data_IF_399573196115
#
_entry.id   IF_399573196115
#
_cell.length_a   1.000
_cell.length_b   1.000
_cell.length_c   1.000
_cell.angle_alpha   90.00
_cell.angle_beta   90.00
_cell.angle_gamma   90.00
#
_symmetry.space_group_name_H-M   'P 1'
#
loop_
_entity.id
_entity.type
_entity.pdbx_description
1 polymer ?
#
# COMPACT_ATOMS: atom_id res chain seq x y z
N UNK A 1 -11.66 -3.47 10.19
CA UNK A 1 -10.99 -2.64 8.90
C UNK A 1 -11.18 -3.06 7.58
N UNK A 2 -10.54 -2.36 6.59
CA UNK A 2 -10.10 -2.36 5.64
C UNK A 2 -12.30 -2.42 4.82
N UNK A 3 -13.05 -1.86 5.51
CA UNK A 3 -14.65 -2.69 5.50
C UNK A 3 -14.65 -1.16 3.73
N UNK A 4 -13.92 -0.29 3.82
CA UNK A 4 -14.48 0.67 2.78
C UNK A 4 -13.62 0.24 1.59
N UNK A 5 -12.30 -0.32 1.60
CA UNK A 5 -11.85 -1.05 0.71
C UNK A 5 -12.08 -2.24 -0.24
N UNK A 6 -12.76 -3.34 0.90
CA UNK A 6 -14.11 -4.14 0.19
C UNK A 6 -14.94 -4.01 -0.16
N UNK A 7 -15.89 -2.54 0.17
CA UNK A 7 -17.41 -1.99 -0.34
C UNK A 7 -16.68 -1.56 -1.76
N UNK A 8 -15.45 -0.62 -1.81
CA UNK A 8 -15.21 -0.35 -2.81
C UNK A 8 -14.90 -1.22 -4.01
N UNK A 9 -14.25 -2.60 -3.78
CA UNK A 9 -13.87 -3.32 -4.78
C UNK A 9 -15.36 -4.90 -4.83
N UNK A 10 -16.03 -4.36 -4.14
CA UNK A 10 -17.32 -5.59 -4.21
C UNK A 10 -17.98 -4.58 -5.48
N UNK A 11 -18.11 -3.11 -5.34
CA UNK A 11 -18.84 -2.30 -5.74
C UNK A 11 -18.21 -2.34 -7.50
N UNK A 12 -17.14 -2.42 -7.80
CA UNK A 12 -16.30 -2.31 -8.73
C UNK A 12 -15.58 -3.53 -9.42
N UNK A 13 -16.62 -4.98 -8.93
CA UNK A 13 -15.74 -6.03 -9.34
C UNK A 13 -15.37 -6.83 -10.95
N UNK A 14 -16.45 -5.97 -11.79
CA UNK A 14 -16.29 -6.17 -12.78
C UNK A 14 -15.09 -5.38 -13.50
N UNK A 15 -14.92 -4.19 -13.10
CA UNK A 15 -13.61 -2.88 -13.61
C UNK A 15 -12.65 -3.09 -12.68
N UNK A 16 -12.63 -4.02 -11.75
CA UNK A 16 -11.39 -3.96 -10.45
C UNK A 16 -9.89 -4.16 -11.71
N UNK A 17 -9.91 -4.86 -12.56
CA UNK A 17 -8.65 -5.52 -13.53
C UNK A 17 -8.76 -4.15 -14.29
N UNK A 18 -9.27 -3.10 -14.19
CA UNK A 18 -9.00 -2.13 -15.30
C UNK A 18 -7.57 -1.30 -14.64
N UNK A 19 -7.81 -1.07 -13.12
CA UNK A 19 -6.96 -0.66 -12.28
C UNK A 19 -5.46 -1.03 -12.57
N UNK A 20 -4.33 -0.12 -12.68
CA UNK A 20 -3.29 -0.55 -13.07
C UNK A 20 -2.80 -0.94 -11.73
N UNK A 21 -2.73 0.08 -10.67
CA UNK A 21 -1.97 -0.03 -9.54
C UNK A 21 -2.96 0.54 -8.45
N UNK A 22 -2.62 0.13 -7.19
CA UNK A 22 -3.17 1.04 -6.05
C UNK A 22 -2.09 2.06 -4.87
N UNK A 23 -1.79 2.73 -5.42
CA UNK A 23 -1.64 4.02 -4.01
C UNK A 23 -2.31 4.06 -2.81
N UNK A 24 -1.74 3.05 -2.18
CA UNK A 24 -2.34 3.80 -0.33
C UNK A 24 -1.20 4.38 0.66
N UNK A 25 -2.30 5.40 1.30
CA UNK A 25 -1.08 5.76 2.39
C UNK A 25 -1.53 6.04 3.96
N UNK A 26 -0.48 4.95 4.76
CA UNK A 26 -0.93 4.81 6.13
C UNK A 26 -0.11 5.42 7.19
N UNK A 27 -0.44 6.28 8.32
CA UNK A 27 0.47 7.31 8.89
C UNK A 27 1.56 7.97 8.37
N UNK A 28 1.68 8.43 7.43
CA UNK A 28 2.73 9.29 6.76
C UNK A 28 3.01 10.47 7.60
N UNK A 29 1.86 11.19 8.40
CA UNK A 29 2.55 12.16 9.15
C UNK A 29 3.27 11.95 10.43
N UNK A 30 3.50 10.86 10.83
CA UNK A 30 3.96 10.35 11.83
C UNK A 30 5.60 10.76 12.32
N UNK A 31 6.01 11.37 13.33
CA UNK A 31 6.89 12.23 13.61
C UNK A 31 8.61 11.55 14.03
N UNK A 32 8.27 9.98 14.09
CA UNK A 32 9.27 9.43 14.65
C UNK A 32 9.35 8.24 13.09
N UNK A 33 10.65 7.95 13.13
CA UNK A 33 10.72 6.78 12.02
C UNK A 33 11.25 7.45 10.91
N UNK A 34 10.88 6.18 9.63
CA UNK A 34 11.68 6.63 8.36
C UNK A 34 10.26 6.33 7.41
N UNK A 35 10.76 6.84 6.41
CA UNK A 35 9.58 6.57 4.97
C UNK A 35 9.91 4.63 4.76
N UNK A 36 8.67 3.86 5.17
CA UNK A 36 8.75 2.86 4.81
C UNK A 36 7.48 2.25 3.48
N UNK A 37 7.81 1.43 2.79
CA UNK A 37 6.63 1.03 1.62
C UNK A 37 6.34 -0.15 1.66
N UNK A 38 5.95 -0.71 1.82
CA UNK A 38 5.04 -2.07 1.77
C UNK A 38 4.49 -2.43 0.04
N UNK A 39 5.19 -3.16 -0.47
CA UNK A 39 5.21 -3.61 -1.96
C UNK A 39 4.29 -4.67 -1.92
N UNK A 40 3.20 -5.08 -2.60
CA UNK A 40 2.64 -6.60 -2.67
C UNK A 40 2.15 -6.47 -4.16
N UNK A 41 3.18 -6.65 -5.11
CA UNK A 41 2.92 -6.96 -6.44
C UNK A 41 4.86 -7.85 -6.57
N UNK A 42 4.82 -8.12 -8.21
CA UNK A 42 6.05 -8.96 -8.28
C UNK A 42 7.37 -7.75 -7.84
N UNK A 43 8.34 -8.63 -7.66
CA UNK A 43 9.82 -8.02 -7.32
C UNK A 43 10.21 -7.15 -8.20
N UNK A 44 9.64 -7.26 -9.60
CA UNK A 44 10.54 -5.97 -10.86
C UNK A 44 9.48 -4.66 -10.40
N UNK A 45 8.49 -4.60 -9.52
CA UNK A 45 8.26 -3.35 -8.83
C UNK A 45 8.89 -3.14 -8.22
N UNK A 46 9.01 -3.17 -7.22
CA UNK A 46 10.01 -3.01 -5.81
C UNK A 46 11.63 -2.16 -6.54
N UNK A 47 11.83 -2.97 -7.71
CA UNK A 47 13.02 -2.35 -8.79
C UNK A 47 13.07 -0.84 -9.26
N UNK A 48 11.57 -0.71 -9.56
CA UNK A 48 11.40 0.54 -10.53
C UNK A 48 11.24 1.70 -9.86
N UNK A 49 10.12 1.04 -8.33
CA UNK A 49 10.03 2.14 -7.36
C UNK A 49 11.62 2.52 -6.50
N UNK A 50 12.18 1.93 -6.73
CA UNK A 50 13.62 1.82 -5.72
C UNK A 50 14.13 3.21 -6.48
N UNK A 51 14.30 2.82 -8.12
CA UNK A 51 15.08 3.86 -8.90
C UNK A 51 14.49 5.17 -9.21
N UNK A 52 12.73 4.90 -8.87
CA UNK A 52 12.53 6.41 -9.11
C UNK A 52 12.65 7.55 -7.87
N UNK A 53 12.65 6.53 -6.75
CA UNK A 53 12.71 6.96 -5.53
C UNK A 53 14.35 7.58 -5.20
N UNK A 54 15.36 6.69 -6.11
CA UNK A 54 16.96 7.38 -5.69
C UNK A 54 16.91 8.75 -6.69
N UNK A 55 15.84 8.56 -8.18
CA UNK A 55 16.24 9.51 -9.01
C UNK A 55 15.74 10.76 -8.61
N UNK A 56 14.81 10.75 -7.78
CA UNK A 56 14.15 11.74 -6.84
C UNK A 56 14.67 12.39 -5.78
N UNK A 57 15.50 11.73 -5.39
CA UNK A 57 16.41 11.92 -3.98
C UNK A 57 15.45 11.64 -2.77
N UNK A 58 15.06 10.56 -3.14
CA UNK A 58 13.85 10.13 -1.60
C UNK A 58 14.12 9.04 -1.09
N UNK A 59 14.79 9.04 0.14
CA UNK A 59 14.90 8.00 1.04
C UNK A 59 13.67 7.13 1.38
N UNK A 60 13.90 5.87 1.43
CA UNK A 60 12.69 4.89 1.48
C UNK A 60 12.95 3.66 1.52
N UNK A 61 12.64 2.96 2.79
CA UNK A 61 12.81 1.32 2.64
C UNK A 61 11.37 0.54 2.01
N UNK A 62 12.02 -0.34 1.16
CA UNK A 62 10.82 -0.95 0.29
C UNK A 62 11.59 -2.34 1.10
N UNK A 63 9.80 -2.64 1.15
CA UNK A 63 9.50 -4.24 1.61
C UNK A 63 9.10 -4.88 0.79
N UNK A 64 9.12 -5.86 -0.06
CA UNK A 64 8.15 -6.68 -0.69
C UNK A 64 7.36 -7.77 0.10
N UNK A 65 6.53 -7.50 1.08
CA UNK A 65 5.51 -7.99 1.49
C UNK A 65 3.90 -7.46 1.25
N UNK A 66 3.45 -8.35 1.85
CA UNK A 66 1.55 -8.23 2.53
C UNK A 66 1.96 -7.48 3.97
N UNK A 67 0.94 -6.53 3.74
CA UNK A 67 0.63 -6.23 5.23
C UNK A 67 -0.79 -5.87 5.24
N UNK A 68 -1.23 -5.60 6.50
CA UNK A 68 -2.76 -5.02 6.72
C UNK A 68 -3.00 -4.19 6.40
N UNK A 69 -3.24 -3.81 5.29
CA UNK A 69 -3.57 -2.31 4.61
C UNK A 69 -4.60 -2.26 3.53
N UNK A 70 -5.45 -1.35 3.62
CA UNK A 70 -6.28 -1.35 2.03
C UNK A 70 -5.91 -1.68 0.99
N UNK A 71 -4.54 -0.86 0.46
CA UNK A 71 -3.85 -1.87 -0.63
C UNK A 71 -4.04 -3.15 -0.40
N UNK A 72 -4.26 -4.24 -0.02
CA UNK A 72 -4.26 -5.45 -0.01
C UNK A 72 -5.21 -5.92 -0.58
N UNK A 73 -6.54 -5.36 -0.30
CA UNK A 73 -7.97 -5.72 -0.98
C UNK A 73 -7.29 -5.61 -2.52
N UNK A 74 -7.10 -4.42 -3.06
CA UNK A 74 -6.93 -4.27 -4.43
C UNK A 74 -5.73 -6.03 -4.99
N UNK A 75 -4.51 -6.06 -3.97
CA UNK A 75 -3.74 -6.70 -4.74
C UNK A 75 -4.47 -8.26 -4.46
N UNK A 76 -5.09 -8.68 -3.40
CA UNK A 76 -6.36 -9.78 -3.12
C UNK A 76 -6.80 -9.83 -4.63
N UNK A 77 -7.37 -8.93 -5.47
CA UNK A 77 -8.60 -9.25 -6.31
C UNK A 77 -7.06 -8.65 -8.25
N UNK A 78 -5.85 -8.82 -7.96
CA UNK A 78 -4.57 -8.75 -8.52
C UNK A 78 -4.14 -7.91 -9.55
N UNK A 79 -4.82 -6.61 -8.53
CA UNK A 79 -3.94 -5.20 -9.04
C UNK A 79 -2.71 -5.31 -7.88
N UNK A 80 -1.50 -4.96 -8.43
CA UNK A 80 -0.62 -4.53 -7.85
C UNK A 80 -0.45 -3.18 -6.95
N UNK A 81 -0.10 -3.43 -5.44
CA UNK A 81 -0.09 -2.30 -4.98
C UNK A 81 0.87 -1.81 -4.15
N UNK A 82 0.81 -0.54 -3.32
CA UNK A 82 1.76 -0.30 -2.21
C UNK A 82 0.85 0.70 -1.36
N UNK A 83 1.33 0.37 -0.22
CA UNK A 83 1.43 1.40 0.95
C UNK A 83 2.70 1.92 1.39
N UNK A 84 2.47 3.57 1.21
CA UNK A 84 3.37 4.42 1.77
C UNK A 84 3.02 4.47 3.47
N UNK A 85 3.79 4.10 3.90
CA UNK A 85 4.20 4.28 5.87
C UNK A 85 5.05 4.72 6.37
N UNK A 86 5.11 5.08 7.30
CA UNK A 86 6.26 5.63 8.71
C UNK A 86 6.26 4.07 9.78
N UNK A 87 7.77 3.91 10.07
CA UNK A 87 7.65 3.40 10.70
C UNK A 87 7.41 4.07 12.20
N UNK A 88 5.95 3.90 12.97
CA UNK A 88 5.15 4.99 13.84
C UNK A 88 5.60 4.52 15.20
N UNK A 89 4.85 5.46 16.04
CA UNK A 89 5.02 4.79 17.67
C UNK A 89 3.20 5.26 17.73
N UNK A 90 2.68 4.14 18.77
CA UNK A 90 1.46 4.60 19.25
C UNK A 90 -0.17 4.80 18.00
N UNK A 91 0.73 3.88 16.98
CA UNK A 91 -0.71 3.38 16.31
C UNK A 91 -1.63 2.31 17.19
N UNK A 92 -2.99 2.34 17.14
CA UNK A 92 -3.96 1.55 17.51
C UNK A 92 -3.70 1.52 18.82
N UNK A 93 -3.31 3.06 19.62
CA UNK A 93 -3.21 3.30 20.97
C UNK A 93 -3.56 4.26 21.17
N UNK A 94 -4.31 5.15 22.56
CA UNK A 94 -4.76 6.50 23.22
C UNK A 94 -3.22 7.56 23.07
N UNK A 95 -2.30 7.06 22.61
CA UNK A 95 -0.98 7.90 22.21
C UNK A 95 -1.09 8.45 20.41
N UNK A 96 -1.59 7.78 19.76
CA UNK A 96 -1.98 8.07 18.58
C UNK A 96 -2.53 9.24 18.37
N UNK A 97 -1.68 10.43 19.15
CA UNK A 97 -2.51 11.83 18.75
C UNK A 97 -1.73 12.59 17.67
N UNK A 98 -2.53 13.73 16.88
CA UNK A 98 -2.22 14.98 16.44
C UNK A 98 -0.17 15.58 16.41
N UNK A 99 -0.15 15.41 17.95
CA UNK A 99 1.06 15.95 18.42
C UNK A 99 2.44 14.77 17.94
N UNK A 100 2.34 14.05 17.53
CA UNK A 100 2.63 13.01 16.95
C UNK A 100 3.24 12.94 15.32
N UNK A 101 2.40 14.01 14.89
CA UNK A 101 2.30 14.02 13.38
C UNK A 101 3.09 15.59 13.37
N UNK A 102 3.93 15.57 11.95
CA UNK A 102 4.66 16.19 11.56
C UNK A 102 4.63 16.83 10.32
N UNK A 103 4.06 18.77 9.77
CA UNK A 103 4.30 18.67 8.23
C UNK A 103 5.60 18.37 7.63
N UNK A 104 6.91 18.47 8.19
CA UNK A 104 7.78 17.84 7.37
C UNK A 104 7.73 16.34 6.73
N UNK A 105 7.20 15.52 7.65
CA UNK A 105 7.31 13.91 7.41
C UNK A 105 5.89 13.90 6.81
N UNK A 106 4.66 14.63 6.61
CA UNK A 106 3.58 14.52 5.83
C UNK A 106 4.27 15.46 4.09
N UNK A 107 4.73 16.42 4.34
CA UNK A 107 5.69 17.10 2.92
C UNK A 107 6.31 15.23 2.13
N UNK A 108 6.98 14.91 3.57
CA UNK A 108 7.91 13.76 2.17
C UNK A 108 7.56 12.72 1.92
N UNK A 109 6.27 12.44 2.21
CA UNK A 109 5.13 11.12 2.21
C UNK A 109 4.62 11.83 0.47
N UNK A 110 4.05 13.14 0.49
CA UNK A 110 3.71 13.88 -0.16
C UNK A 110 4.94 13.64 -2.15
N UNK A 111 5.82 13.96 -1.35
CA UNK A 111 6.78 13.58 -2.47
C UNK A 111 6.78 12.08 -3.09
N UNK A 112 6.94 11.49 -2.43
CA UNK A 112 6.96 9.94 -2.60
C UNK A 112 5.19 9.49 -3.53
N UNK A 113 4.06 9.67 -3.10
CA UNK A 113 3.16 10.27 -3.79
C UNK A 113 3.01 10.56 -5.03
N UNK A 114 3.76 12.37 -5.29
CA UNK A 114 3.48 12.75 -6.44
C UNK A 114 5.03 12.16 -7.06
N UNK A 115 5.90 11.46 -6.78
CA UNK A 115 6.86 10.67 -7.86
C UNK A 115 6.67 9.93 -8.58
N UNK A 116 5.90 8.83 -7.70
CA UNK A 116 5.37 7.25 -8.04
C UNK A 116 3.63 7.54 -8.47
N UNK A 117 3.21 8.62 -8.36
CA UNK A 117 1.77 9.18 -9.19
C UNK A 117 1.92 9.57 -10.13
N UNK A 118 2.97 10.61 -10.18
CA UNK A 118 3.69 11.12 -11.71
C UNK A 118 4.30 9.89 -12.71
N UNK A 119 4.81 9.32 -11.95
CA UNK A 119 5.25 8.25 -12.96
C UNK A 119 4.31 7.29 -13.35
N UNK A 120 3.11 6.23 -12.98
CA UNK A 120 2.34 5.50 -13.06
C UNK A 120 1.30 6.24 -13.87
N UNK A 121 1.03 7.88 -13.75
CA UNK A 121 -0.55 8.22 -14.46
C UNK A 121 0.37 8.45 -15.86
N UNK A 122 1.73 8.49 -15.66
CA UNK A 122 2.20 8.88 -17.49
C UNK A 122 3.05 7.92 -18.12
N UNK A 123 2.96 6.76 -17.66
CA UNK A 123 3.33 5.47 -18.53
C UNK A 123 2.43 4.97 -19.42
N UNK A 124 3.28 5.42 -20.42
CA UNK A 124 2.22 4.44 -21.68
C UNK A 124 2.70 2.74 -21.69
N UNK A 125 3.48 2.59 -20.83
CA UNK A 125 3.91 0.96 -20.97
C UNK A 125 4.54 0.93 -19.49
N UNK A 126 4.40 -0.65 -18.68
CA UNK A 126 4.91 -0.71 -17.91
C UNK A 126 6.13 -1.30 -17.23
N UNK A 127 7.17 -1.27 -17.25
CA UNK A 127 8.57 -2.01 -16.82
C UNK A 127 8.77 -2.75 -15.90
N UNK A 128 6.90 -3.28 -15.41
CA UNK A 128 7.02 -4.43 -14.50
C UNK A 128 5.89 -5.40 -15.02
N UNK A 129 6.14 -6.62 -14.38
CA UNK A 129 4.89 -7.69 -13.83
C UNK A 129 3.67 -7.22 -13.42
N UNK A 130 2.65 -6.71 -14.02
CA UNK A 130 1.10 -6.36 -13.06
C UNK A 130 0.50 -8.23 -12.92
N UNK A 131 1.46 -8.38 -11.91
CA UNK A 131 0.81 -9.83 -11.55
C UNK A 131 1.47 -9.63 -9.77
N UNK A 132 0.09 -10.27 -8.59
CA UNK A 132 0.75 -10.75 -7.68
C UNK A 132 1.34 -12.00 -7.72
N UNK A 133 2.42 -12.61 -6.85
CA UNK A 133 3.37 -13.69 -6.77
C UNK A 133 2.10 -14.68 -6.16
N UNK A 134 2.15 -15.76 -6.57
CA UNK A 134 1.59 -17.23 -6.21
C UNK A 134 1.74 -16.96 -4.36
N UNK A 135 3.18 -16.94 -3.60
CA UNK A 135 2.94 -16.96 -2.37
C UNK A 135 2.20 -15.30 -1.63
N UNK A 136 2.49 -14.89 -2.14
CA UNK A 136 1.62 -13.43 -1.53
C UNK A 136 0.14 -13.46 -1.54
N UNK A 137 -0.19 -14.22 -3.14
CA UNK A 137 -1.68 -14.72 -3.24
C UNK A 137 -2.85 -15.70 -2.07
N UNK A 138 -1.31 -16.47 -1.71
CA UNK A 138 -1.81 -17.69 -0.72
C UNK A 138 -1.83 -16.80 0.89
N UNK A 139 -0.99 -16.06 0.88
CA UNK A 139 -0.69 -15.09 2.07
C UNK A 139 -2.56 -13.96 2.28
N UNK A 140 -2.57 -13.48 0.98
CA UNK A 140 -3.91 -12.67 0.88
C UNK A 140 -5.48 -13.35 1.13
N UNK A 141 -5.29 -14.53 0.37
CA UNK A 141 -6.34 -15.61 0.62
C UNK A 141 -6.37 -16.02 2.36
N UNK A 142 -5.32 -16.30 2.54
CA UNK A 142 -5.57 -16.74 4.63
C UNK A 142 -5.91 -16.00 5.09
N UNK A 143 -5.32 -14.09 4.52
CA UNK A 143 -5.77 -13.35 5.62
C UNK A 143 -7.51 -13.04 5.38
N UNK A 144 -7.96 -12.67 4.56
CA UNK A 144 -9.10 -12.63 3.96
C UNK A 144 -10.86 -13.75 4.80
N UNK A 145 -10.09 -15.35 4.23
CA UNK A 145 -10.57 -16.31 5.05
C UNK A 145 -10.63 -15.93 6.46
N UNK A 146 -9.70 -15.60 7.01
CA UNK A 146 -9.56 -15.58 8.44
C UNK A 146 -10.46 -14.02 9.14
N UNK A 147 -10.49 -13.28 8.00
CA UNK A 147 -11.88 -12.16 8.57
C UNK A 147 -12.39 -12.75 8.28
N UNK A 148 -13.49 -13.31 6.99
CA UNK A 148 -14.63 -13.67 6.91
C UNK A 148 -15.23 -14.82 8.10
N UNK A 149 -14.44 -15.64 8.45
CA UNK A 149 -14.64 -16.38 9.46
C UNK A 149 -14.70 -15.88 10.59
N UNK A 150 -14.31 -14.65 11.45
CA UNK A 150 -14.35 -13.27 12.64
C UNK A 150 -16.02 -12.62 12.03
N UNK A 151 -16.14 -12.02 11.23
CA UNK A 151 -17.19 -11.88 10.78
C UNK A 151 -18.74 -12.24 10.84
N UNK A 152 -18.39 -13.72 10.31
CA UNK A 152 -19.50 -14.78 11.15
C UNK A 152 -19.84 -15.03 11.97
N UNK A 153 -19.13 -14.46 12.82
CA UNK A 153 -18.79 -15.33 14.33
C UNK A 153 -19.68 -13.85 15.32
N UNK A 154 -19.86 -12.60 14.64
CA UNK A 154 -20.31 -11.41 15.12
C UNK A 154 -21.78 -11.59 15.53
N UNK A 155 -22.17 -11.28 16.56
CA UNK A 155 -23.68 -11.88 17.04
C UNK A 155 -24.79 -10.75 16.08
#
# INVERSE_FOLDING_TARGET
>A
GLVGSQAYAAAHAEKITDHVFNLNVDLAGQLLGGNVLGVTADASVCEEIAKRLEEAEVPAVIKNEVWASDSNTFAWKGVPALTVNRDGFGMHTHYDTWQLISPWTLERGAKILCVLGTWLGNAEDFAFRREIPEEMQKKLNSYYEKQGALFQQAP
#
